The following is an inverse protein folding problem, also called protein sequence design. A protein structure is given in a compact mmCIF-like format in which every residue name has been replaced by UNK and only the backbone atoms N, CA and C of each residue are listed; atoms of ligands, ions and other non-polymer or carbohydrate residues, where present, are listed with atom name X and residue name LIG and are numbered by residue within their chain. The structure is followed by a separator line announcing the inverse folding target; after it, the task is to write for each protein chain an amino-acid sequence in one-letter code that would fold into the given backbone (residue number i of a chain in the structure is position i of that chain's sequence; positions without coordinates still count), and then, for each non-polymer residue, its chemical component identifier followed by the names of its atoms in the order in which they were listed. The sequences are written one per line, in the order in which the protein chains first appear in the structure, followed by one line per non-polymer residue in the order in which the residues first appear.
data_IF_999938924030
#
_entry.id   IF_999938924030
#
_cell.length_a   1.000
_cell.length_b   1.000
_cell.length_c   1.000
_cell.angle_alpha   90.00
_cell.angle_beta   90.00
_cell.angle_gamma   90.00
#
_symmetry.space_group_name_H-M   'P 1'
#
loop_
_entity.id
_entity.type
_entity.pdbx_description
1 polymer ?
#
# COMPACT_ATOMS: atom_id res chain seq x y z
N UNK A 1 -9.36 19.55 -14.20
CA UNK A 1 -9.63 18.10 -14.54
C UNK A 1 -8.46 17.42 -15.62
N UNK A 2 -7.44 18.08 -15.91
CA UNK A 2 -5.92 17.98 -17.03
C UNK A 2 -4.41 17.73 -16.38
N UNK A 3 -4.42 18.38 -14.49
CA UNK A 3 -3.25 18.38 -14.02
C UNK A 3 -2.78 16.42 -14.13
N UNK A 4 -4.42 15.63 -13.48
CA UNK A 4 -3.89 14.40 -12.92
C UNK A 4 -2.91 13.14 -13.86
N UNK A 5 -3.12 13.74 -15.20
CA UNK A 5 -2.96 13.25 -16.39
C UNK A 5 -1.46 12.90 -16.37
N UNK A 6 -0.57 13.82 -15.51
CA UNK A 6 0.95 13.87 -15.68
C UNK A 6 1.58 13.28 -14.78
N UNK A 7 1.11 12.12 -13.96
CA UNK A 7 2.02 10.94 -13.25
C UNK A 7 2.21 10.17 -13.86
N UNK A 8 0.97 9.64 -15.08
CA UNK A 8 1.10 8.79 -15.42
C UNK A 8 2.08 8.36 -16.68
N UNK A 9 1.87 9.54 -17.13
CA UNK A 9 2.70 9.99 -18.17
C UNK A 9 4.01 10.20 -18.90
N UNK A 10 5.04 9.37 -18.04
CA UNK A 10 6.65 9.12 -18.91
C UNK A 10 6.85 7.54 -18.77
N UNK A 11 6.92 7.10 -19.12
CA UNK A 11 7.53 5.51 -19.16
C UNK A 11 7.31 4.94 -20.27
N UNK A 12 8.92 5.21 -21.44
CA UNK A 12 8.64 4.26 -22.68
C UNK A 12 8.92 2.75 -22.38
N UNK A 13 7.92 2.47 -22.24
CA UNK A 13 7.85 1.21 -22.32
C UNK A 13 7.96 -0.28 -21.33
N UNK A 14 8.51 0.60 -19.64
CA UNK A 14 8.28 0.31 -18.52
C UNK A 14 7.46 -0.16 -17.65
N UNK A 15 7.60 -1.83 -16.98
CA UNK A 15 6.27 -1.88 -15.99
C UNK A 15 5.81 -0.89 -15.45
N UNK A 16 4.93 -0.49 -15.19
CA UNK A 16 4.32 0.33 -13.98
C UNK A 16 4.05 -0.33 -12.71
N UNK A 17 5.10 0.25 -11.99
CA UNK A 17 5.28 -0.38 -10.29
C UNK A 17 5.32 0.70 -9.59
N UNK A 18 4.20 1.07 -8.96
CA UNK A 18 3.73 1.89 -7.85
C UNK A 18 4.39 1.44 -6.47
N UNK A 19 5.16 2.32 -6.18
CA UNK A 19 5.18 2.60 -4.19
C UNK A 19 3.85 2.51 -3.43
N UNK A 20 3.96 2.12 -2.41
CA UNK A 20 2.70 2.01 -1.45
C UNK A 20 2.44 3.88 -1.58
N UNK A 21 3.41 4.62 -1.13
CA UNK A 21 2.65 6.67 -0.98
C UNK A 21 1.95 6.62 -2.58
N UNK A 22 2.70 5.91 -3.74
CA UNK A 22 1.88 6.69 -4.69
C UNK A 22 0.07 6.01 -5.37
N UNK A 23 0.33 4.91 -4.69
CA UNK A 23 -1.09 3.91 -4.84
C UNK A 23 -2.05 4.55 -4.18
N UNK A 24 -1.51 5.42 -2.64
CA UNK A 24 -2.12 5.88 -1.94
C UNK A 24 -2.66 7.41 -2.47
N UNK A 25 -1.92 7.68 -2.56
CA UNK A 25 -2.21 9.35 -3.72
C UNK A 25 -3.07 9.37 -4.31
N UNK A 26 -3.12 8.19 -5.64
CA UNK A 26 -3.94 8.10 -6.08
C UNK A 26 -5.14 7.75 -5.69
N UNK A 27 -5.32 6.35 -4.62
CA UNK A 27 -6.51 6.40 -4.00
C UNK A 27 -7.16 7.69 -3.30
N UNK A 28 -6.21 8.28 -3.15
CA UNK A 28 -6.75 9.48 -2.31
C UNK A 28 -7.52 10.50 -3.83
N UNK A 29 -6.97 10.57 -4.49
CA UNK A 29 -7.45 11.65 -5.88
C UNK A 29 -8.61 10.91 -6.53
N UNK A 30 -8.80 9.51 -5.86
CA UNK A 30 -10.26 9.18 -6.10
C UNK A 30 -11.12 9.54 -5.29
N UNK A 31 -11.09 10.03 -4.24
CA UNK A 31 -11.76 9.85 -2.88
C UNK A 31 -11.91 8.84 -1.93
N UNK A 32 -11.12 7.86 -2.11
CA UNK A 32 -11.20 6.47 -1.48
C UNK A 32 -10.06 7.28 -0.02
N UNK A 33 -10.44 6.77 1.27
CA UNK A 33 -9.82 6.84 2.40
C UNK A 33 -8.63 6.29 2.95
N UNK A 34 -7.39 7.77 2.79
CA UNK A 34 -6.55 6.50 3.31
C UNK A 34 -5.41 7.48 4.35
N UNK A 35 -4.90 6.85 5.34
CA UNK A 35 -4.10 7.56 6.03
C UNK A 35 -3.42 8.39 6.02
N UNK A 36 -3.38 9.92 6.72
CA UNK A 36 -1.92 10.94 6.16
C UNK A 36 -1.30 10.39 6.18
N UNK A 37 -0.36 10.58 5.65
CA UNK A 37 1.14 10.63 5.43
C UNK A 37 2.13 11.11 3.78
N UNK A 38 3.52 11.47 4.60
CA UNK A 38 4.26 11.72 3.50
C UNK A 38 5.57 10.94 3.24
N UNK A 39 5.66 10.77 1.86
CA UNK A 39 7.24 10.13 1.90
C UNK A 39 8.37 10.76 1.11
N UNK A 40 9.17 10.45 2.34
CA UNK A 40 10.84 11.07 2.90
C UNK A 40 11.34 10.93 1.95
N UNK A 41 12.78 11.26 2.03
CA UNK A 41 13.82 11.26 1.50
C UNK A 41 15.00 11.11 2.54
N UNK A 42 14.99 12.33 3.44
CA UNK A 42 16.15 12.22 4.78
C UNK A 42 15.11 12.36 6.08
N UNK A 43 16.37 11.89 7.11
CA UNK A 43 16.35 11.62 8.56
C UNK A 43 15.21 13.11 8.74
N UNK A 44 16.00 14.49 9.00
CA UNK A 44 15.11 15.59 8.79
C UNK A 44 13.68 15.74 8.67
N UNK A 45 13.26 15.19 7.05
CA UNK A 45 12.46 15.16 6.31
C UNK A 45 11.79 14.46 7.25
N UNK A 46 11.34 13.50 7.56
CA UNK A 46 10.78 12.37 8.32
C UNK A 46 10.66 12.68 9.86
N UNK A 47 11.02 13.32 10.51
CA UNK A 47 11.12 14.33 11.65
C UNK A 47 9.87 15.14 11.53
N UNK A 48 10.56 16.42 10.64
CA UNK A 48 9.57 16.90 10.17
C UNK A 48 8.02 16.68 9.57
N UNK A 49 8.08 15.64 8.77
CA UNK A 49 6.78 15.29 8.96
C UNK A 49 5.90 14.53 9.87
N UNK A 50 6.19 13.92 10.33
CA UNK A 50 5.96 13.23 12.03
C UNK A 50 4.96 14.57 12.87
N UNK A 51 6.01 15.35 12.67
CA UNK A 51 5.40 16.68 13.57
C UNK A 51 4.21 17.30 13.14
N UNK A 52 4.53 17.51 11.40
CA UNK A 52 3.62 17.80 10.52
C UNK A 52 2.00 17.25 10.79
N UNK A 53 2.25 16.06 10.89
CA UNK A 53 1.12 15.23 10.91
C UNK A 53 0.37 14.93 12.20
N UNK A 54 1.21 15.25 13.53
CA UNK A 54 0.81 15.02 14.72
C UNK A 54 0.35 14.08 15.42
N UNK A 55 0.05 14.07 16.36
CA UNK A 55 -0.50 12.72 17.14
C UNK A 55 1.01 12.41 17.84
N UNK A 56 0.45 11.21 18.61
CA UNK A 56 1.82 10.36 19.71
C UNK A 56 2.09 9.33 18.94
N UNK A 57 1.91 8.62 17.55
CA UNK A 57 2.34 7.54 17.11
C UNK A 57 1.98 7.10 15.86
N UNK A 58 3.25 6.72 15.09
CA UNK A 58 3.17 6.72 13.84
C UNK A 58 3.62 5.15 13.23
N UNK A 59 3.25 5.04 11.83
CA UNK A 59 3.86 3.70 11.08
C UNK A 59 4.83 4.42 10.13
N UNK A 60 5.69 3.84 10.22
CA UNK A 60 6.94 4.51 9.27
C UNK A 60 7.43 2.91 8.38
N UNK A 61 7.41 3.13 6.92
CA UNK A 61 7.61 1.60 6.73
C UNK A 61 8.81 2.52 4.94
N UNK A 62 9.50 1.65 5.08
CA UNK A 62 10.59 1.44 4.29
C UNK A 62 9.64 1.40 2.90
N UNK A 63 10.42 2.03 1.77
CA UNK A 63 9.55 1.89 0.46
C UNK A 63 10.34 1.21 -0.94
N UNK A 64 9.95 -0.02 -1.12
CA UNK A 64 10.28 -1.18 -2.22
C UNK A 64 9.38 -1.56 -2.82
N UNK A 65 9.49 -2.61 -4.32
CA UNK A 65 8.51 -3.20 -4.54
C UNK A 65 8.24 -4.40 -4.61
N UNK A 66 7.99 -4.44 -3.33
CA UNK A 66 7.99 -6.30 -2.82
C UNK A 66 7.12 -6.20 -1.73
N UNK A 67 6.50 -7.20 -1.50
CA UNK A 67 5.57 -7.62 -0.10
C UNK A 67 7.20 -8.39 1.47
N UNK A 68 6.26 -8.65 2.67
CA UNK A 68 7.22 -9.30 3.63
C UNK A 68 8.25 -8.02 3.47
N UNK A 69 7.81 -6.55 3.96
CA UNK A 69 8.36 -5.45 4.37
C UNK A 69 8.28 -5.57 6.16
N UNK A 70 7.19 -6.35 7.00
CA UNK A 70 6.77 -5.61 8.04
C UNK A 70 7.96 -6.83 8.37
N UNK A 71 7.98 -7.93 7.92
CA UNK A 71 8.55 -9.14 8.58
C UNK A 71 10.43 -9.17 8.51
N UNK A 72 10.71 -8.18 7.77
CA UNK A 72 11.81 -7.84 7.48
C UNK A 72 12.17 -6.59 8.29
N UNK A 73 11.20 -6.46 9.28
CA UNK A 73 11.87 -5.29 9.80
C UNK A 73 11.66 -3.66 8.81
N UNK A 74 11.52 -2.91 7.76
CA UNK A 74 10.97 -2.48 7.02
C UNK A 74 9.85 -2.18 7.04
N UNK A 75 9.03 -2.28 8.09
CA UNK A 75 7.77 -1.45 9.03
C UNK A 75 7.80 -1.50 10.07
N UNK A 76 7.43 -0.10 10.89
CA UNK A 76 7.77 -0.44 12.51
C UNK A 76 6.76 0.89 12.89
N UNK A 77 6.15 0.51 14.10
CA UNK A 77 5.37 1.81 14.77
C UNK A 77 6.04 2.50 16.05
N UNK A 78 6.21 3.53 15.67
CA UNK A 78 7.12 4.36 16.88
C UNK A 78 6.36 5.36 17.64
N UNK A 79 6.65 6.11 18.73
CA UNK A 79 6.03 7.29 19.58
C UNK A 79 6.77 8.14 19.81
N UNK A 80 7.90 8.27 18.93
CA UNK A 80 8.53 9.56 19.14
C UNK A 80 9.08 10.02 17.50
N UNK A 81 8.94 11.59 17.36
CA UNK A 81 9.30 11.78 16.28
C UNK A 81 11.10 11.55 16.02
N UNK A 82 11.85 11.59 16.92
CA UNK A 82 13.46 11.20 17.07
C UNK A 82 13.18 9.52 16.69
N UNK A 83 12.22 9.00 17.13
CA UNK A 83 12.44 7.56 16.35
C UNK A 83 11.99 7.12 14.99
N UNK A 84 11.25 8.26 14.75
CA UNK A 84 11.02 8.38 13.00
C UNK A 84 12.43 8.67 12.29
N UNK A 85 12.81 9.47 12.73
CA UNK A 85 14.08 10.00 12.03
C UNK A 85 15.22 8.87 12.25
N UNK A 86 15.45 8.40 13.52
CA UNK A 86 16.16 7.14 13.18
C UNK A 86 15.75 6.07 12.61
N UNK A 87 14.61 5.59 12.46
CA UNK A 87 14.14 4.38 11.05
C UNK A 87 14.71 4.80 10.08
N UNK A 88 14.00 6.46 9.49
CA UNK A 88 14.70 7.03 8.07
C UNK A 88 16.27 6.78 7.66
N UNK A 89 16.81 7.35 9.22
CA UNK A 89 18.18 7.25 8.95
C UNK A 89 19.21 5.86 8.54
N UNK A 90 18.24 4.92 9.27
CA UNK A 90 18.43 3.43 9.10
C UNK A 90 18.68 2.84 7.97
N UNK A 91 17.08 3.32 7.37
CA UNK A 91 16.74 2.45 5.71
C UNK A 91 17.36 3.18 4.96
N UNK A 92 17.46 4.36 5.17
CA UNK A 92 17.81 5.14 3.59
C UNK A 92 18.89 4.86 2.91
N UNK A 93 18.99 4.44 1.84
CA UNK A 93 20.36 4.02 1.37
C UNK A 93 20.51 2.69 1.56
N UNK A 94 19.96 2.22 2.15
CA UNK A 94 19.63 0.59 2.92
C UNK A 94 19.11 -0.29 1.87
N UNK A 95 19.56 -1.73 1.20
CA UNK A 95 18.88 -2.76 0.83
C UNK A 95 17.78 -3.43 1.74
N UNK A 96 16.98 -3.65 1.73
CA UNK A 96 15.59 -4.34 2.31
C UNK A 96 15.62 -5.91 1.19
N UNK A 97 15.99 -6.81 2.20
CA UNK A 97 15.80 -8.51 1.98
C UNK A 97 14.36 -8.89 2.40
N UNK A 98 13.32 -8.95 1.60
CA UNK A 98 12.11 -10.01 2.18
C UNK A 98 12.02 -10.76 1.47
N UNK A 99 11.08 -11.82 1.65
CA UNK A 99 10.68 -13.04 1.08
C UNK A 99 10.49 -13.35 -0.78
N UNK A 100 10.14 -11.84 -1.01
CA UNK A 100 9.49 -11.85 -1.98
C UNK A 100 10.80 -11.46 -2.70
N UNK A 101 12.06 -11.26 -2.28
CA UNK A 101 13.27 -10.33 -3.46
C UNK A 101 13.94 -11.63 -3.42
N UNK A 102 14.79 -11.49 -4.33
CA UNK A 102 16.41 -11.89 -4.36
C UNK A 102 16.97 -11.83 -3.25
N UNK A 103 18.78 -12.54 -2.95
CA UNK A 103 19.36 -11.86 -1.58
C UNK A 103 20.21 -10.88 -1.50
N UNK A 104 19.61 -10.18 -3.51
CA UNK A 104 20.56 -8.74 -3.09
C UNK A 104 19.39 -7.90 -2.14
N UNK A 105 18.49 -8.02 -2.54
CA UNK A 105 17.07 -7.18 -1.75
C UNK A 105 16.72 -6.19 -2.25
N UNK A 106 16.06 -4.82 -2.37
CA UNK A 106 15.89 -3.55 -3.21
C UNK A 106 15.89 -2.45 -2.45
N UNK A 107 16.95 -1.55 -2.91
CA UNK A 107 17.07 -0.18 -2.44
C UNK A 107 15.94 0.86 -1.82
N UNK A 108 15.64 0.79 -0.76
CA UNK A 108 15.20 1.96 0.15
C UNK A 108 15.60 3.81 -0.31
N UNK A 109 14.74 3.88 -0.81
CA UNK A 109 15.28 5.17 -1.41
C UNK A 109 14.52 6.53 -1.12
N UNK A 110 13.27 5.75 -0.13
CA UNK A 110 11.89 7.04 0.30
C UNK A 110 11.48 6.17 1.70
N UNK A 111 10.55 6.58 2.75
CA UNK A 111 10.71 6.31 4.18
C UNK A 111 8.77 6.92 3.69
N UNK A 112 8.06 6.26 3.67
CA UNK A 112 6.29 6.34 4.30
C UNK A 112 6.51 6.87 5.93
N UNK A 113 6.38 7.74 6.33
CA UNK A 113 5.62 8.47 7.21
C UNK A 113 4.26 8.51 7.62
N UNK A 114 3.42 7.88 7.89
CA UNK A 114 2.07 8.02 8.31
C UNK A 114 1.34 7.93 9.57
N UNK A 115 0.23 8.70 10.23
CA UNK A 115 -0.69 8.45 11.50
C UNK A 115 -1.16 6.90 11.55
N UNK A 116 -1.08 6.42 12.85
CA UNK A 116 -1.33 5.50 13.15
C UNK A 116 -2.53 5.09 12.94
N UNK A 117 -3.54 4.32 12.71
CA UNK A 117 -4.76 3.76 12.61
C UNK A 117 -5.12 2.37 13.66
N UNK A 118 -6.09 2.86 14.40
CA UNK A 118 -6.26 2.01 15.50
C UNK A 118 -7.40 0.86 14.26
N UNK A 119 -6.02 -0.63 14.07
CA UNK A 119 -7.42 -1.51 13.25
C UNK A 119 -8.18 -2.19 14.19
N UNK A 120 -9.50 -2.56 13.65
CA UNK A 120 -9.78 -3.50 14.41
C UNK A 120 -10.12 -4.44 13.83
N UNK A 121 -10.11 -4.75 11.86
CA UNK A 121 -10.30 -5.67 11.23
C UNK A 121 -9.19 -5.13 9.55
N UNK A 122 -8.47 -6.07 9.20
CA UNK A 122 -7.59 -6.05 8.30
C UNK A 122 -8.22 -7.23 6.85
N UNK A 123 -8.51 -6.38 5.97
CA UNK A 123 -9.17 -6.97 5.14
C UNK A 123 -8.52 -7.26 3.63
N UNK A 124 -8.33 -8.45 2.73
CA UNK A 124 -7.58 -7.87 1.88
C UNK A 124 -8.87 -7.79 0.52
N UNK A 125 -8.38 -6.60 -0.47
CA UNK A 125 -8.77 -6.25 -1.31
C UNK A 125 -8.07 -6.36 -2.58
N UNK A 126 -7.64 -7.34 -3.56
CA UNK A 126 -7.25 -7.14 -5.10
C UNK A 126 -8.25 -7.10 -6.22
N UNK A 127 -7.53 -6.44 -7.07
CA UNK A 127 -7.75 -6.24 -8.63
C UNK A 127 -6.84 -6.59 -9.70
N UNK A 128 -7.29 -7.82 -10.73
CA UNK A 128 -6.48 -8.00 -11.58
C UNK A 128 -6.86 -7.88 -13.20
N UNK A 129 -6.41 -7.82 -14.15
CA UNK A 129 -6.84 -8.23 -15.45
C UNK A 129 -7.08 -9.64 -16.00
N UNK A 130 -7.85 -10.57 -15.45
CA UNK A 130 -7.77 -11.66 -16.20
C UNK A 130 -8.36 -11.35 -17.71
N UNK A 131 -6.77 -11.93 -18.06
CA UNK A 131 -6.65 -11.77 -19.86
C UNK A 131 -7.56 -13.11 -20.94
N UNK A 132 -7.83 -13.79 -20.27
CA UNK A 132 -8.53 -15.00 -20.64
C UNK A 132 -10.18 -14.68 -21.03
N UNK A 133 -10.62 -14.12 -19.61
CA UNK A 133 -11.99 -13.70 -19.72
C UNK A 133 -12.29 -12.09 -20.33
N UNK A 134 -10.81 -11.83 -20.40
CA UNK A 134 -10.63 -9.81 -20.81
C UNK A 134 -11.84 -9.17 -19.94
N UNK A 135 -11.67 -9.54 -19.06
CA UNK A 135 -12.32 -8.94 -17.42
C UNK A 135 -11.52 -8.42 -16.18
N UNK A 136 -12.11 -7.22 -15.59
CA UNK A 136 -11.15 -7.33 -14.38
C UNK A 136 -11.93 -8.18 -13.60
N UNK A 137 -11.13 -9.11 -12.70
CA UNK A 137 -11.38 -9.96 -11.93
C UNK A 137 -11.20 -8.97 -10.18
N UNK A 138 -12.14 -9.11 -8.98
CA UNK A 138 -11.66 -8.37 -7.87
C UNK A 138 -11.30 -9.61 -6.94
N UNK A 139 -10.86 -10.08 -6.11
CA UNK A 139 -10.61 -10.86 -4.76
C UNK A 139 -10.66 -10.22 -3.43
N UNK A 140 -11.53 -10.83 -2.70
CA UNK A 140 -11.39 -9.98 -1.77
C UNK A 140 -11.76 -10.97 -0.32
N UNK A 141 -10.95 -10.65 0.72
CA UNK A 141 -10.82 -11.82 1.91
C UNK A 141 -10.92 -11.20 3.05
N UNK A 142 -11.34 -11.92 4.07
CA UNK A 142 -11.41 -11.23 5.55
C UNK A 142 -9.91 -11.51 6.21
N UNK A 143 -9.25 -12.50 5.95
CA UNK A 143 -8.31 -12.56 6.08
C UNK A 143 -6.99 -11.41 5.56
N UNK A 144 -6.99 -10.11 6.06
CA UNK A 144 -5.72 -9.60 5.91
C UNK A 144 -4.32 -9.76 6.50
N UNK A 145 -3.42 -8.65 5.79
CA UNK A 145 -2.72 -8.99 6.89
C UNK A 145 -1.43 -10.32 6.58
N UNK A 146 -1.66 -11.29 5.97
CA UNK A 146 -1.45 -12.64 6.15
C UNK A 146 -1.28 -12.46 4.62
N UNK A 147 -0.19 -13.81 4.01
CA UNK A 147 -0.06 -14.18 2.54
C UNK A 147 -1.21 -14.65 2.17
N UNK A 148 -1.67 -13.82 1.29
CA UNK A 148 -3.36 -14.00 0.70
C UNK A 148 -3.17 -15.60 -0.18
N UNK A 149 -1.61 -15.67 -0.73
CA UNK A 149 -1.60 -17.20 -1.53
C UNK A 149 -1.52 -18.34 -0.96
N UNK A 150 -0.90 -17.98 0.63
CA UNK A 150 -1.27 -19.59 1.18
C UNK A 150 -2.72 -19.44 1.52
N UNK A 151 -3.44 -18.40 1.99
CA UNK A 151 -4.79 -18.38 2.26
C UNK A 151 -5.67 -18.28 1.16
N UNK A 152 -4.92 -18.93 0.16
CA UNK A 152 -6.77 -18.94 -1.24
C UNK A 152 -6.22 -21.02 -1.31
N UNK A 153 -4.90 -21.29 -0.88
CA UNK A 153 -4.47 -22.43 -1.11
C UNK A 153 -5.32 -23.43 -0.05
N UNK A 154 -4.67 -23.23 1.32
CA UNK A 154 -5.17 -23.74 2.83
C UNK A 154 -6.70 -23.05 2.79
N UNK A 155 -7.44 -21.86 2.92
CA UNK A 155 -9.06 -22.11 3.29
C UNK A 155 -9.19 -21.08 2.35
N UNK A 156 -9.69 -21.79 1.11
CA UNK A 156 -10.54 -21.08 -0.11
C UNK A 156 -11.26 -20.56 0.08
N UNK A 157 -12.31 -21.20 1.21
CA UNK A 157 -13.84 -20.82 1.82
C UNK A 157 -13.73 -19.16 2.15
N UNK A 158 -12.79 -18.90 2.86
CA UNK A 158 -11.94 -17.53 3.02
C UNK A 158 -11.84 -16.58 1.98
N UNK A 159 -11.54 -16.66 1.23
CA UNK A 159 -11.36 -16.21 -0.56
C UNK A 159 -12.67 -16.25 -1.90
N UNK A 160 -12.75 -14.94 -1.33
CA UNK A 160 -13.92 -14.57 -2.62
C UNK A 160 -13.64 -14.10 -3.59
N UNK A 161 -13.99 -14.68 -5.09
CA UNK A 161 -13.73 -14.67 -6.19
C UNK A 161 -14.93 -14.10 -6.70
N UNK A 162 -15.13 -12.33 -7.13
CA UNK A 162 -15.92 -12.10 -7.83
C UNK A 162 -15.43 -11.60 -8.93
N UNK A 163 -16.05 -12.35 -10.47
CA UNK A 163 -15.98 -11.69 -11.69
C UNK A 163 -16.94 -10.21 -11.74
N UNK A 164 -16.07 -9.27 -11.92
CA UNK A 164 -16.99 -8.14 -11.58
C UNK A 164 -17.22 -8.06 -13.38
N UNK A 165 -18.56 -7.94 -14.25
CA UNK A 165 -19.01 -7.78 -15.76
C UNK A 165 -18.15 -6.03 -15.65
N UNK A 166 -17.34 -6.07 -16.92
CA UNK A 166 -17.39 -4.88 -17.29
C UNK A 166 -18.36 -3.26 -17.20
N UNK A 167 -17.87 -2.87 -16.18
CA UNK A 167 -19.21 -1.75 -16.09
C UNK A 167 -17.87 -0.23 -15.78
N UNK A 168 -18.69 0.57 -16.74
CA UNK A 168 -18.10 1.81 -16.95
C UNK A 168 -19.03 2.66 -16.41
N UNK A 169 -18.54 2.71 -14.89
CA UNK A 169 -19.52 4.29 -14.01
C UNK A 169 -18.85 4.30 -13.10
N UNK A 170 -18.60 5.46 -12.26
CA UNK A 170 -17.96 5.73 -11.04
C UNK A 170 -18.85 5.44 -9.77
N UNK A 171 -20.22 5.19 -10.15
CA UNK A 171 -21.67 5.26 -9.02
C UNK A 171 -21.30 3.74 -8.02
N UNK A 172 -20.95 2.59 -9.34
CA UNK A 172 -20.55 1.28 -8.55
C UNK A 172 -19.64 0.89 -7.86
N UNK A 173 -18.60 1.77 -7.16
CA UNK A 173 -17.30 1.46 -6.25
C UNK A 173 -18.06 1.51 -4.80
N UNK A 174 -18.97 2.53 -4.89
CA UNK A 174 -19.92 3.02 -3.75
C UNK A 174 -20.97 1.96 -3.43
N UNK A 175 -21.30 1.73 -4.53
CA UNK A 175 -22.68 0.23 -4.10
C UNK A 175 -22.38 -0.80 -3.66
N UNK A 176 -21.49 -1.28 -4.42
CA UNK A 176 -19.96 -2.57 -4.39
C UNK A 176 -19.53 -2.81 -2.91
N UNK A 177 -19.02 -1.87 -2.36
CA UNK A 177 -18.79 -1.90 -0.97
C UNK A 177 -19.62 -2.38 -0.03
N UNK A 178 -20.69 -1.70 -0.42
CA UNK A 178 -21.94 -2.05 0.73
C UNK A 178 -22.24 -3.41 0.58
N UNK A 179 -22.06 -4.03 -0.53
CA UNK A 179 -22.71 -5.85 -0.92
C UNK A 179 -21.72 -6.86 -0.23
N UNK A 180 -20.43 -5.97 0.60
CA UNK A 180 -19.63 -7.12 0.93
C UNK A 180 -20.00 -6.93 2.66
N UNK A 181 -21.07 -6.06 3.33
CA UNK A 181 -20.87 -6.30 4.76
C UNK A 181 -19.77 -5.27 5.12
N UNK A 182 -18.94 -4.35 4.45
CA UNK A 182 -17.49 -3.65 4.84
C UNK A 182 -18.42 -2.27 5.17
N UNK A 183 -19.29 -2.03 5.78
CA UNK A 183 -19.99 -0.93 6.67
C UNK A 183 -19.30 -0.54 8.14
#
# INVERSE_FOLDING_TARGET
MLEHARLIGRYPGGVMNLHEYQGKALFADYGLPVSTGHAVDSAEAAIKAANDIGGERWVVKAQVHAGGRGKAGGVKLVDSPEAVGEFAAHWLGQRLVTYQTDASGQPVSRILVESCTDIADELYLGAVVDRASRRIVFMASTEGGVEIEKVAEETPEKSSRRKLIRWWAPSLFRDGISHFGLV
#
